data_IF_097032826111
#
_entry.id   IF_097032826111
#
_cell.length_a   1.000
_cell.length_b   1.000
_cell.length_c   1.000
_cell.angle_alpha   90.00
_cell.angle_beta   90.00
_cell.angle_gamma   90.00
#
_symmetry.space_group_name_H-M   'P 1'
#
loop_
_entity.id
_entity.type
_entity.pdbx_description
1 polymer ?
#
# COMPACT_ATOMS: atom_id res chain seq x y z
N UNK A 1 -8.66 -23.09 26.52
CA UNK A 1 -7.54 -22.22 26.71
C UNK A 1 -6.56 -22.04 25.57
N UNK A 2 -6.62 -21.24 24.59
CA UNK A 2 -5.96 -21.43 23.20
C UNK A 2 -4.80 -21.39 23.16
N UNK A 3 -4.27 -22.81 22.67
CA UNK A 3 -2.86 -23.14 22.87
C UNK A 3 -1.81 -22.96 22.10
N UNK A 4 -2.25 -21.91 21.04
CA UNK A 4 -1.69 -20.90 19.77
C UNK A 4 -1.56 -19.71 20.05
N UNK A 5 -1.95 -19.31 20.97
CA UNK A 5 -2.02 -18.06 21.40
C UNK A 5 -1.17 -17.29 22.81
N UNK A 6 -0.25 -16.00 22.87
CA UNK A 6 0.07 -15.96 23.94
C UNK A 6 -1.08 -14.73 24.89
N UNK A 7 -0.56 -14.70 25.92
CA UNK A 7 -1.24 -13.92 26.63
C UNK A 7 -1.42 -12.61 26.15
N UNK A 8 -2.47 -11.43 25.99
CA UNK A 8 -1.81 -9.99 25.79
C UNK A 8 -1.18 -9.23 27.11
N UNK A 9 -0.15 -8.46 26.60
CA UNK A 9 0.54 -7.49 27.98
C UNK A 9 -0.45 -7.34 28.44
N UNK A 10 -0.37 -7.15 30.00
CA UNK A 10 -1.24 -6.60 31.15
C UNK A 10 -1.73 -5.07 30.96
N UNK A 11 -0.71 -4.43 29.79
CA UNK A 11 -1.07 -2.69 29.87
C UNK A 11 -2.62 -2.65 28.63
N UNK A 12 -2.98 -3.80 28.34
CA UNK A 12 -3.35 -3.92 26.92
C UNK A 12 -5.11 -4.46 27.33
N UNK A 13 -4.99 -5.11 28.63
CA UNK A 13 -6.46 -5.28 29.62
C UNK A 13 -7.38 -3.67 29.15
N UNK A 14 -8.36 -4.53 28.78
CA UNK A 14 -9.65 -3.62 28.66
C UNK A 14 -9.39 -2.82 27.04
N UNK A 15 -9.01 -3.23 26.43
CA UNK A 15 -8.76 -2.83 24.80
C UNK A 15 -10.05 -2.62 23.95
N UNK A 16 -10.40 -1.38 23.49
CA UNK A 16 -11.63 -1.36 22.76
C UNK A 16 -11.57 -2.58 21.29
N UNK A 17 -10.59 -2.40 20.57
CA UNK A 17 -10.52 -3.59 19.93
C UNK A 17 -10.42 -5.09 19.98
N UNK A 18 -10.58 -5.95 19.14
CA UNK A 18 -10.16 -7.64 19.33
C UNK A 18 -9.03 -7.61 18.64
N UNK A 19 -8.36 -8.27 19.36
CA UNK A 19 -6.58 -8.64 19.23
C UNK A 19 -6.57 -10.10 19.33
N UNK A 20 -5.24 -10.68 19.01
CA UNK A 20 -4.57 -11.59 19.05
C UNK A 20 -3.18 -11.79 19.59
N UNK A 21 -2.75 -12.55 19.75
CA UNK A 21 -0.79 -12.35 20.06
C UNK A 21 -0.97 -13.83 19.76
N UNK A 22 -0.39 -13.99 18.78
CA UNK A 22 0.05 -15.34 17.93
C UNK A 22 1.60 -16.28 18.95
N UNK A 23 1.20 -17.39 19.49
CA UNK A 23 2.45 -18.00 19.71
C UNK A 23 3.06 -18.89 18.52
N UNK A 24 4.22 -17.47 18.21
CA UNK A 24 5.11 -18.28 17.26
C UNK A 24 5.54 -19.97 17.38
N UNK A 25 6.34 -19.77 18.54
CA UNK A 25 6.70 -21.48 19.14
C UNK A 25 5.38 -22.61 19.10
N UNK A 26 4.09 -21.76 19.15
CA UNK A 26 3.29 -23.19 19.32
C UNK A 26 2.73 -23.24 18.30
N UNK A 27 2.85 -22.36 17.20
CA UNK A 27 2.52 -22.54 15.36
C UNK A 27 3.48 -23.22 14.93
N UNK A 28 4.68 -22.75 15.27
CA UNK A 28 5.79 -23.74 14.64
C UNK A 28 5.72 -25.67 14.79
N UNK A 29 5.01 -25.90 14.65
CA UNK A 29 4.58 -27.24 14.80
C UNK A 29 2.84 -27.50 14.96
N UNK A 30 2.16 -27.82 13.87
CA UNK A 30 0.85 -27.16 13.76
C UNK A 30 0.19 -29.50 13.95
N UNK A 31 -0.59 -29.14 14.78
CA UNK A 31 -1.11 -30.53 14.67
C UNK A 31 -1.86 -31.10 13.63
N UNK A 32 -2.38 -32.33 13.32
CA UNK A 32 -3.37 -33.18 12.42
C UNK A 32 -2.88 -32.40 10.85
N UNK A 33 -3.96 -32.12 9.91
CA UNK A 33 -3.65 -31.72 8.07
C UNK A 33 -3.86 -30.18 8.53
N UNK A 34 -3.18 -29.34 7.30
CA UNK A 34 -3.68 -28.24 7.36
C UNK A 34 -3.21 -27.81 5.69
N UNK A 35 -3.58 -27.07 5.41
CA UNK A 35 -3.57 -27.05 3.94
C UNK A 35 -3.58 -25.99 3.27
N UNK A 36 -2.66 -24.47 3.56
CA UNK A 36 -2.95 -23.23 2.81
C UNK A 36 -1.93 -22.59 2.06
N UNK A 37 -2.68 -21.77 1.04
CA UNK A 37 -1.68 -21.25 0.01
C UNK A 37 -1.14 -19.86 0.65
N UNK A 38 0.09 -19.78 0.01
CA UNK A 38 0.62 -18.11 0.27
C UNK A 38 0.25 -16.58 0.02
N UNK A 39 -0.60 -17.34 -0.82
CA UNK A 39 -1.93 -16.09 -1.50
C UNK A 39 -3.28 -16.10 -0.27
N UNK A 40 -3.62 -16.95 0.75
CA UNK A 40 -4.58 -16.57 1.44
C UNK A 40 -4.13 -16.59 3.15
N UNK A 41 -4.65 -14.96 3.22
CA UNK A 41 -4.46 -15.21 4.90
C UNK A 41 -4.30 -16.50 5.41
N UNK A 42 -3.81 -16.12 6.72
CA UNK A 42 -3.20 -17.57 7.51
C UNK A 42 -4.14 -18.14 8.47
N UNK A 43 -5.57 -17.57 8.28
CA UNK A 43 -6.76 -17.95 9.19
C UNK A 43 -7.75 -18.45 7.96
N UNK A 44 -7.41 -18.43 6.85
CA UNK A 44 -8.48 -19.03 5.64
C UNK A 44 -7.75 -20.18 5.24
N UNK A 45 -7.91 -21.09 6.00
CA UNK A 45 -7.67 -22.20 5.64
C UNK A 45 -8.88 -23.33 5.57
N UNK A 46 -9.31 -23.74 4.87
CA UNK A 46 -10.71 -24.42 5.29
C UNK A 46 -10.48 -26.06 5.08
N UNK A 47 -8.99 -26.58 5.61
CA UNK A 47 -8.95 -27.53 5.69
C UNK A 47 -8.55 -28.23 6.84
N UNK A 48 -8.48 -27.84 7.97
CA UNK A 48 -7.97 -28.01 9.02
C UNK A 48 -8.39 -29.14 10.25
N UNK A 49 -8.02 -30.22 10.16
CA UNK A 49 -8.32 -31.33 11.03
C UNK A 49 -8.38 -31.06 12.83
N UNK A 50 -7.28 -30.32 13.18
CA UNK A 50 -7.28 -30.37 14.92
C UNK A 50 -8.33 -29.25 15.05
N UNK A 51 -8.81 -29.58 16.10
CA UNK A 51 -10.36 -28.27 16.58
C UNK A 51 -10.05 -27.54 16.85
N UNK A 52 -8.46 -27.55 17.66
CA UNK A 52 -7.91 -26.32 18.60
C UNK A 52 -7.33 -25.10 17.69
N UNK A 53 -6.83 -25.64 16.92
CA UNK A 53 -6.18 -25.08 15.91
C UNK A 53 -7.12 -23.79 14.88
N UNK A 54 -8.71 -24.80 14.29
CA UNK A 54 -9.67 -24.82 13.78
C UNK A 54 -10.47 -23.27 14.63
N UNK A 55 -10.38 -23.76 15.75
CA UNK A 55 -10.97 -22.71 16.57
C UNK A 55 -10.41 -21.49 16.60
N UNK A 56 -8.73 -21.44 16.57
CA UNK A 56 -7.97 -20.33 16.94
C UNK A 56 -8.04 -19.58 15.75
N UNK A 57 -7.59 -20.52 14.50
CA UNK A 57 -7.88 -19.46 13.05
C UNK A 57 -9.34 -18.95 12.96
N UNK A 58 -10.26 -19.13 13.44
CA UNK A 58 -11.84 -18.83 13.60
C UNK A 58 -11.75 -17.19 14.38
N UNK A 59 -11.43 -17.70 15.38
CA UNK A 59 -11.09 -16.47 16.29
C UNK A 59 -9.87 -15.24 15.54
N UNK A 60 -8.84 -15.49 14.93
CA UNK A 60 -8.27 -14.66 14.21
C UNK A 60 -8.82 -13.73 12.97
N UNK A 61 -9.42 -14.60 12.67
CA UNK A 61 -10.61 -14.45 11.51
C UNK A 61 -11.52 -12.97 12.09
N UNK A 62 -11.59 -12.71 13.00
CA UNK A 62 -12.80 -11.55 13.63
C UNK A 62 -11.94 -10.84 14.30
N UNK A 63 -10.50 -11.01 14.61
CA UNK A 63 -10.07 -9.60 15.19
C UNK A 63 -9.68 -8.60 13.96
N UNK A 64 -9.22 -7.13 15.06
CA UNK A 64 -9.07 -6.24 14.42
C UNK A 64 -7.69 -5.82 14.14
N UNK A 65 -6.47 -6.69 14.81
CA UNK A 65 -5.18 -6.58 15.13
C UNK A 65 -4.61 -8.18 15.27
N UNK A 66 -3.44 -8.14 15.01
CA UNK A 66 -2.46 -9.83 15.06
C UNK A 66 -1.59 -8.99 14.86
N UNK A 67 -0.65 -9.36 16.42
CA UNK A 67 0.74 -9.30 16.61
C UNK A 67 1.18 -10.35 16.74
N UNK A 68 2.67 -10.69 15.84
CA UNK A 68 3.48 -11.90 15.83
C UNK A 68 4.58 -11.55 16.70
N UNK A 69 5.02 -10.41 17.21
CA UNK A 69 6.19 -9.38 17.63
C UNK A 69 5.65 -8.51 19.16
N UNK A 70 6.31 -8.75 20.10
CA UNK A 70 5.92 -7.77 21.27
C UNK A 70 6.26 -6.09 20.76
N UNK A 71 7.31 -6.16 19.60
CA UNK A 71 7.31 -4.14 19.56
C UNK A 71 6.12 -4.03 19.12
N UNK A 72 5.23 -5.02 17.87
CA UNK A 72 3.75 -4.50 17.78
C UNK A 72 3.20 -3.35 18.51
N UNK A 73 2.76 -4.16 20.00
CA UNK A 73 2.22 -3.45 20.63
C UNK A 73 2.98 -1.74 21.40
N UNK A 74 4.42 -1.55 20.52
CA UNK A 74 4.67 0.18 21.09
C UNK A 74 4.60 0.75 20.10
N UNK A 75 3.99 0.24 18.68
CA UNK A 75 3.10 1.13 17.81
C UNK A 75 1.95 1.21 17.72
N UNK A 76 0.92 0.25 17.98
CA UNK A 76 -0.27 -0.57 18.31
C UNK A 76 -0.97 -0.22 19.68
N UNK A 77 -1.54 0.64 20.05
CA UNK A 77 -1.81 0.60 21.74
C UNK A 77 -3.15 0.03 22.18
N UNK A 78 -3.52 -0.32 23.31
CA UNK A 78 -5.14 -0.52 23.68
C UNK A 78 -6.00 0.64 23.01
N UNK A 79 -5.99 1.53 23.07
CA UNK A 79 -6.68 2.73 22.88
C UNK A 79 -7.09 2.48 21.20
N UNK A 80 -6.50 1.62 20.77
CA UNK A 80 -6.32 2.05 18.73
C UNK A 80 -7.41 1.24 18.36
N UNK A 81 -8.00 2.01 17.37
CA UNK A 81 -9.64 1.17 16.93
C UNK A 81 -9.50 1.19 15.35
N UNK A 82 -10.26 0.22 14.72
CA UNK A 82 -10.56 0.01 13.57
C UNK A 82 -11.91 0.18 12.92
N UNK A 83 -12.29 0.96 12.07
CA UNK A 83 -13.52 1.53 11.72
C UNK A 83 -13.84 1.36 9.50
N UNK A 84 -14.72 0.71 9.65
CA UNK A 84 -15.04 0.42 8.08
C UNK A 84 -15.61 2.13 7.58
N UNK A 85 -14.95 3.34 7.77
CA UNK A 85 -15.46 4.28 7.66
C UNK A 85 -16.43 4.33 6.00
N UNK A 86 -16.20 3.76 4.77
CA UNK A 86 -16.42 3.72 3.30
C UNK A 86 -16.96 2.66 2.78
N UNK A 87 -18.09 1.83 2.81
CA UNK A 87 -18.61 0.41 2.00
C UNK A 87 -18.21 1.44 0.44
N UNK A 88 -17.68 0.38 0.06
CA UNK A 88 -17.84 1.00 -1.20
C UNK A 88 -17.77 -0.40 -2.75
N UNK A 89 -17.97 -0.12 -3.77
CA UNK A 89 -18.16 -0.98 -4.87
C UNK A 89 -16.62 -2.49 -4.36
N UNK A 90 -17.03 -3.24 -4.92
CA UNK A 90 -15.92 -4.43 -5.05
C UNK A 90 -14.78 -4.23 -5.78
N UNK A 91 -14.59 -3.11 -5.29
CA UNK A 91 -12.95 -2.36 -6.92
C UNK A 91 -11.57 -2.34 -6.04
N UNK A 92 -10.93 -2.17 -7.01
CA UNK A 92 -9.30 -1.88 -5.74
C UNK A 92 -10.04 -0.13 -5.92
N UNK A 93 -9.49 0.17 -4.78
CA UNK A 93 -8.83 1.41 -4.08
C UNK A 93 -7.35 1.87 -3.85
N UNK A 94 -7.24 2.53 -4.53
CA UNK A 94 -5.59 3.47 -4.50
C UNK A 94 -5.83 4.53 -4.03
N UNK A 95 -3.77 5.09 -4.40
CA UNK A 95 -3.89 6.45 -4.09
C UNK A 95 -3.84 7.28 -2.61
N UNK A 96 -3.99 6.63 -1.49
CA UNK A 96 -4.93 7.35 -0.50
C UNK A 96 -3.47 8.19 0.18
N UNK A 97 -4.22 9.63 0.11
CA UNK A 97 -2.92 10.53 0.35
C UNK A 97 -4.17 11.29 1.48
N UNK A 98 -3.38 11.43 2.69
CA UNK A 98 -4.49 12.32 4.09
C UNK A 98 -3.22 14.10 3.77
N UNK A 99 -4.54 14.87 3.03
CA UNK A 99 -4.05 16.29 3.37
C UNK A 99 -4.47 17.16 4.65
N UNK A 100 -3.82 17.33 5.35
CA UNK A 100 -4.00 17.93 6.30
C UNK A 100 -4.58 19.19 6.51
N UNK A 101 -4.27 19.74 5.42
CA UNK A 101 -4.70 21.46 5.24
C UNK A 101 -6.08 21.40 4.73
N UNK A 102 -7.06 20.55 4.51
CA UNK A 102 -8.12 19.99 4.18
C UNK A 102 -8.91 19.35 5.26
N UNK A 103 -8.06 18.67 5.63
CA UNK A 103 -8.30 17.65 6.86
C UNK A 103 -9.16 16.26 6.04
N UNK A 104 -8.30 15.70 4.64
CA UNK A 104 -9.43 15.23 3.91
C UNK A 104 -8.72 13.93 3.39
N UNK A 105 -8.94 12.92 3.01
CA UNK A 105 -8.22 11.80 2.07
C UNK A 105 -8.22 12.16 0.83
N UNK A 106 -7.49 12.24 0.17
CA UNK A 106 -7.88 11.94 -1.42
C UNK A 106 -7.78 9.93 -1.68
N UNK A 107 -8.88 10.13 -2.31
CA UNK A 107 -7.90 8.31 -3.29
C UNK A 107 -8.38 8.15 -4.16
N UNK A 108 -8.88 7.16 -4.92
CA UNK A 108 -9.43 7.04 -6.19
C UNK A 108 -10.30 4.95 -6.55
N UNK A 109 -10.76 4.75 -7.16
CA UNK A 109 -11.16 3.59 -7.44
C UNK A 109 -10.39 3.57 -8.70
N UNK A 110 -10.17 2.64 -9.16
CA UNK A 110 -9.16 2.25 -10.34
C UNK A 110 -9.41 0.62 -11.04
N UNK A 111 -9.41 0.86 -12.57
CA UNK A 111 -9.93 0.64 -13.65
C UNK A 111 -11.07 -0.65 -14.08
N UNK A 112 -11.36 -1.43 -14.83
CA UNK A 112 -12.49 -1.93 -14.89
C UNK A 112 -13.27 -2.88 -13.75
N UNK A 113 -14.68 -2.62 -13.81
CA UNK A 113 -15.98 -2.13 -14.54
C UNK A 113 -16.04 -0.41 -13.70
N UNK A 114 -15.18 -0.25 -13.16
CA UNK A 114 -15.72 0.63 -12.41
C UNK A 114 -15.28 2.06 -13.47
N UNK A 115 -15.62 3.42 -13.20
CA UNK A 115 -15.43 4.52 -14.22
C UNK A 115 -16.51 4.21 -15.53
N UNK A 116 -16.03 5.34 -16.80
CA UNK A 116 -16.53 4.84 -17.65
C UNK A 116 -15.39 3.96 -18.07
N UNK A 117 -15.82 2.16 -18.66
CA UNK A 117 -14.84 1.15 -18.67
C UNK A 117 -13.55 1.21 -18.20
N UNK A 118 -13.14 1.29 -17.22
CA UNK A 118 -12.50 1.72 -16.01
C UNK A 118 -11.61 2.91 -16.13
N UNK A 119 -11.96 4.18 -17.08
CA UNK A 119 -11.35 5.60 -17.29
C UNK A 119 -12.53 5.88 -15.99
N UNK A 120 -11.44 7.04 -15.46
CA UNK A 120 -11.99 7.47 -14.26
C UNK A 120 -11.53 9.27 -14.65
N UNK A 121 -12.23 10.06 -14.96
CA UNK A 121 -12.07 11.47 -15.30
C UNK A 121 -12.09 12.07 -13.46
N UNK A 122 -12.83 11.83 -12.17
CA UNK A 122 -12.76 11.74 -11.05
C UNK A 122 -12.08 11.05 -10.02
N UNK A 123 -12.06 11.64 -8.68
CA UNK A 123 -11.00 10.62 -8.00
C UNK A 123 -12.25 10.93 -6.70
N UNK A 124 -11.91 10.50 -5.19
CA UNK A 124 -12.86 10.71 -4.05
C UNK A 124 -11.50 11.95 -3.27
N UNK A 125 -12.80 12.37 -2.37
CA UNK A 125 -12.04 12.93 -1.00
C UNK A 125 -12.94 12.70 -0.39
N UNK A 126 -12.52 12.03 1.00
CA UNK A 126 -13.09 11.77 2.34
C UNK A 126 -12.87 12.92 3.22
N UNK A 127 -13.57 13.18 3.77
CA UNK A 127 -13.88 14.04 4.61
C UNK A 127 -13.77 13.52 6.15
N UNK A 128 -12.75 13.59 7.10
CA UNK A 128 -12.27 12.51 8.19
C UNK A 128 -12.89 12.76 9.26
N UNK A 129 -13.54 14.40 9.37
CA UNK A 129 -14.52 14.53 10.53
C UNK A 129 -15.66 14.07 10.37
N UNK A 130 -16.35 14.29 9.29
CA UNK A 130 -17.68 13.54 8.73
C UNK A 130 -18.54 12.09 8.17
N UNK A 131 -16.83 11.89 7.54
CA UNK A 131 -16.78 10.99 7.04
C UNK A 131 -18.14 10.81 5.65
N UNK A 132 -18.03 12.14 5.39
CA UNK A 132 -18.73 12.15 4.03
C UNK A 132 -17.65 12.16 2.64
N UNK A 133 -18.21 11.68 1.84
CA UNK A 133 -17.60 11.09 0.55
C UNK A 133 -17.96 12.16 -0.89
N UNK A 134 -16.80 12.51 -1.51
CA UNK A 134 -17.32 13.40 -2.12
C UNK A 134 -16.63 12.79 -3.78
N UNK A 135 -16.81 12.92 -4.78
CA UNK A 135 -16.24 12.91 -6.25
C UNK A 135 -16.26 14.15 -6.46
N UNK A 136 -14.64 14.02 -6.88
CA UNK A 136 -14.41 15.40 -7.10
C UNK A 136 -13.43 15.21 -8.93
N UNK A 137 -13.64 16.49 -9.43
CA UNK A 137 -12.45 16.79 -10.47
C UNK A 137 -11.34 17.90 -10.78
N UNK A 138 -9.99 17.25 -11.07
CA UNK A 138 -9.09 18.78 -11.05
C UNK A 138 -9.49 19.83 -12.56
N UNK A 139 -9.02 20.64 -12.69
CA UNK A 139 -9.10 21.35 -13.39
C UNK A 139 -7.12 21.62 -13.85
N UNK A 140 -6.92 21.48 -15.09
CA UNK A 140 -7.99 20.55 -16.33
C UNK A 140 -8.17 18.95 -15.46
N UNK A 141 -9.30 18.18 -15.73
CA UNK A 141 -9.29 16.63 -15.31
C UNK A 141 -8.32 16.21 -15.20
N UNK A 142 -8.08 15.21 -14.28
CA UNK A 142 -7.33 14.13 -13.96
C UNK A 142 -7.78 12.42 -14.25
N UNK A 143 -7.08 11.62 -15.24
CA UNK A 143 -7.43 10.95 -15.66
C UNK A 143 -6.66 9.52 -14.88
N UNK A 144 -7.36 8.56 -14.29
CA UNK A 144 -6.87 7.24 -14.12
C UNK A 144 -5.20 7.33 -13.05
N UNK A 145 -5.63 8.69 -11.84
CA UNK A 145 -5.32 8.28 -10.89
C UNK A 145 -4.58 7.07 -10.25
N UNK A 146 -3.40 6.62 -9.96
CA UNK A 146 -2.95 5.84 -8.65
C UNK A 146 -2.28 5.66 -8.09
N UNK A 147 -1.10 6.94 -7.86
CA UNK A 147 -0.96 6.79 -6.60
C UNK A 147 -0.60 8.36 -6.67
N UNK A 148 -0.64 8.28 -5.00
CA UNK A 148 -0.61 9.69 -4.38
C UNK A 148 1.05 9.72 -3.30
N UNK A 149 1.16 11.19 -3.50
CA UNK A 149 2.03 11.63 -1.83
C UNK A 149 1.96 12.42 -1.88
N UNK A 150 1.38 13.45 -0.65
CA UNK A 150 1.49 15.53 -0.44
C UNK A 150 2.98 15.16 -0.07
N UNK A 151 3.22 16.51 -0.20
CA UNK A 151 4.61 17.13 -0.29
C UNK A 151 4.16 18.62 -0.75
N UNK A 152 5.00 19.28 0.62
CA UNK A 152 5.15 20.80 0.73
C UNK A 152 3.62 21.44 0.23
N UNK A 153 2.89 21.07 0.79
CA UNK A 153 1.57 21.36 1.02
C UNK A 153 0.36 21.08 -0.52
N UNK A 154 1.43 20.38 -1.64
CA UNK A 154 0.48 20.04 -2.79
C UNK A 154 0.40 18.30 -2.31
N UNK A 155 -0.58 18.40 -3.46
CA UNK A 155 -0.64 16.52 -4.09
C UNK A 155 0.43 16.40 -4.88
N UNK A 156 0.45 15.52 -5.26
CA UNK A 156 1.68 15.10 -6.31
C UNK A 156 1.31 13.42 -6.46
N UNK A 157 0.54 13.35 -7.73
CA UNK A 157 -0.35 12.24 -8.18
C UNK A 157 0.25 11.95 -9.94
N UNK A 158 0.57 10.25 -9.77
CA UNK A 158 0.61 9.85 -10.88
C UNK A 158 -0.55 8.88 -11.13
N UNK A 159 -0.81 9.15 -12.98
CA UNK A 159 -1.29 8.32 -13.43
C UNK A 159 -0.94 7.06 -14.30
N UNK A 160 -2.10 6.01 -14.90
CA UNK A 160 -1.78 5.17 -16.22
C UNK A 160 -1.76 6.17 -17.33
N UNK A 161 -2.53 6.75 -17.55
CA UNK A 161 -3.24 7.15 -18.60
C UNK A 161 -4.42 6.68 -19.30
N UNK A 162 -4.78 6.62 -20.27
CA UNK A 162 -6.37 6.07 -20.81
C UNK A 162 -6.20 6.06 -22.19
N UNK A 163 -6.88 4.84 -23.00
CA UNK A 163 -6.68 4.30 -24.42
C UNK A 163 -5.42 4.75 -24.44
N UNK A 164 -5.37 5.01 -26.03
CA UNK A 164 -4.49 5.69 -26.84
C UNK A 164 -3.89 6.99 -26.80
N UNK A 165 -4.59 7.94 -26.14
CA UNK A 165 -4.38 9.47 -25.97
C UNK A 165 -3.72 9.70 -25.02
N UNK A 166 -3.46 9.14 -23.94
CA UNK A 166 -2.59 9.56 -22.91
C UNK A 166 -1.96 8.55 -21.82
N UNK A 167 -0.62 8.93 -22.01
CA UNK A 167 0.28 8.08 -20.92
C UNK A 167 0.47 8.33 -19.72
N UNK A 168 1.12 7.53 -18.90
CA UNK A 168 1.47 8.33 -17.37
C UNK A 168 2.21 9.58 -17.20
N UNK A 169 1.61 10.36 -16.35
CA UNK A 169 1.93 11.42 -15.88
C UNK A 169 2.17 11.41 -14.03
N UNK A 170 3.15 12.29 -14.04
CA UNK A 170 3.19 13.07 -12.96
C UNK A 170 2.62 14.49 -12.85
N UNK A 171 1.45 14.73 -11.68
CA UNK A 171 1.06 15.62 -11.89
C UNK A 171 1.20 16.44 -10.11
N UNK A 172 1.37 17.90 -10.21
CA UNK A 172 1.10 18.43 -8.81
C UNK A 172 -0.29 19.25 -8.84
N UNK A 173 -1.36 18.76 -7.93
CA UNK A 173 -2.48 19.22 -7.57
C UNK A 173 -2.68 20.33 -6.33
N UNK A 174 -2.97 21.69 -6.64
CA UNK A 174 -3.68 22.31 -5.52
C UNK A 174 -4.75 21.98 -4.69
N UNK A 175 -4.45 21.62 -3.39
CA UNK A 175 -5.91 20.94 -2.85
C UNK A 175 -6.74 21.48 -2.14
N UNK A 176 -6.83 23.24 -2.43
CA UNK A 176 -7.85 23.88 -2.05
C UNK A 176 -8.66 24.45 -3.53
N UNK A 177 -8.20 24.82 -4.36
CA UNK A 177 -9.05 25.09 -5.56
C UNK A 177 -8.46 23.45 -7.01
N UNK A 178 -8.06 22.85 -6.29
CA UNK A 178 -7.96 21.34 -7.41
C UNK A 178 -7.30 21.82 -8.77
N UNK A 179 -6.18 22.79 -9.33
CA UNK A 179 -6.04 23.25 -9.99
C UNK A 179 -4.77 22.14 -10.11
N UNK A 180 -4.32 21.39 -11.60
CA UNK A 180 -3.31 21.13 -11.68
C UNK A 180 -2.16 21.15 -12.87
N UNK A 181 -1.33 20.59 -12.62
CA UNK A 181 -0.34 20.76 -13.51
C UNK A 181 0.49 19.54 -13.91
N UNK A 182 0.82 19.17 -15.00
CA UNK A 182 1.47 18.11 -15.43
C UNK A 182 3.02 18.88 -15.46
N UNK A 183 4.01 17.48 -14.34
CA UNK A 183 4.86 17.93 -14.28
C UNK A 183 5.88 16.96 -15.23
N UNK A 184 5.69 16.01 -15.24
CA UNK A 184 6.72 14.68 -16.73
C UNK A 184 5.78 13.95 -17.41
N UNK A 185 5.59 13.40 -18.26
CA UNK A 185 4.51 12.69 -19.12
C UNK A 185 5.41 12.17 -20.18
N UNK A 186 6.79 12.67 -20.35
CA UNK A 186 7.52 11.63 -21.09
C UNK A 186 8.85 11.38 -20.55
N UNK A 187 9.96 10.37 -21.38
CA UNK A 187 10.97 10.08 -21.16
C UNK A 187 12.15 10.62 -22.05
N UNK A 188 12.59 11.86 -22.91
CA UNK A 188 13.15 12.20 -23.48
C UNK A 188 12.02 11.56 -25.08
N UNK A 189 10.80 11.85 -25.03
CA UNK A 189 9.78 11.54 -26.25
C UNK A 189 9.16 10.10 -26.11
N UNK A 190 10.01 9.44 -25.50
CA UNK A 190 9.52 7.90 -25.01
C UNK A 190 7.85 7.93 -24.44
N UNK A 191 7.00 7.17 -24.32
CA UNK A 191 5.95 7.53 -23.58
C UNK A 191 6.12 6.90 -22.45
N UNK A 192 5.31 6.57 -20.82
CA UNK A 192 5.79 5.69 -20.11
C UNK A 192 4.46 4.90 -20.14
N UNK A 193 4.73 3.85 -19.00
CA UNK A 193 4.00 2.51 -19.79
C UNK A 193 2.56 2.94 -18.76
N UNK A 194 2.94 3.77 -17.56
CA UNK A 194 1.78 3.96 -16.86
C UNK A 194 2.43 3.83 -15.53
N UNK A 195 2.32 4.99 -14.88
CA UNK A 195 2.84 4.66 -13.27
C UNK A 195 1.99 4.36 -12.31
N UNK A 196 2.50 4.12 -11.28
CA UNK A 196 1.16 2.62 -10.38
C UNK A 196 1.83 3.64 -9.05
N UNK A 197 3.07 4.39 -8.42
CA UNK A 197 3.21 4.71 -7.07
C UNK A 197 4.31 5.91 -7.38
N UNK A 198 4.50 6.84 -6.30
CA UNK A 198 5.27 7.33 -5.77
C UNK A 198 5.68 7.38 -4.55
N UNK A 199 6.94 8.16 -4.29
CA UNK A 199 7.80 8.51 -3.22
C UNK A 199 8.91 9.74 -3.32
N UNK A 200 8.31 10.72 -2.67
CA UNK A 200 9.25 11.86 -2.52
C UNK A 200 10.46 12.11 -1.51
N UNK A 201 11.75 12.02 -1.96
CA UNK A 201 12.89 12.50 -0.75
C UNK A 201 12.82 13.82 0.20
N UNK A 202 13.70 13.58 0.90
CA UNK A 202 13.49 14.87 2.00
C UNK A 202 14.09 16.58 1.00
N UNK A 203 14.48 16.34 -0.15
CA UNK A 203 15.00 17.59 -1.09
C UNK A 203 13.86 17.63 -1.53
N UNK A 204 12.92 16.73 -2.04
CA UNK A 204 11.78 17.16 -2.94
C UNK A 204 11.04 16.30 -4.24
N UNK A 205 13.05 15.61 -4.83
CA UNK A 205 12.96 13.94 -6.12
C UNK A 205 12.18 13.52 -5.65
N UNK A 206 11.56 12.84 -6.94
CA UNK A 206 10.48 11.92 -7.18
C UNK A 206 11.46 10.31 -7.57
N UNK A 207 10.75 9.38 -6.76
CA UNK A 207 10.97 8.23 -7.37
C UNK A 207 9.28 7.78 -7.72
N UNK A 208 9.36 7.19 -9.00
CA UNK A 208 8.13 6.82 -9.69
C UNK A 208 8.45 5.20 -10.26
N UNK A 209 7.33 5.00 -9.67
CA UNK A 209 7.20 3.20 -10.41
C UNK A 209 6.10 3.51 -11.70
N UNK A 210 7.04 2.56 -13.13
CA UNK A 210 6.46 2.80 -13.99
C UNK A 210 5.86 1.38 -14.04
N UNK A 211 5.11 0.93 -14.34
CA UNK A 211 4.28 -0.73 -14.08
C UNK A 211 3.87 -0.96 -15.37
N UNK A 212 3.19 -2.73 -15.52
CA UNK A 212 2.37 -2.66 -16.50
C UNK A 212 0.63 -3.02 -16.11
N UNK A 213 0.47 -2.54 -14.86
CA UNK A 213 -1.11 -2.62 -14.30
C UNK A 213 -2.21 -1.74 -15.25
N UNK A 214 -1.86 -0.65 -15.82
CA UNK A 214 -2.76 -0.08 -16.46
C UNK A 214 -3.19 -0.44 -18.42
N UNK A 215 -2.03 -1.24 -18.81
CA UNK A 215 -2.17 -1.85 -19.58
C UNK A 215 -2.66 -3.48 -19.19
N UNK A 216 -1.98 -4.32 -18.27
CA UNK A 216 -2.94 -5.53 -17.57
C UNK A 216 -4.53 -5.42 -17.94
N UNK A 217 -4.74 -4.04 -16.96
CA UNK A 217 -6.74 -3.88 -17.23
C UNK A 217 -7.00 -3.31 -17.85
N UNK A 218 -6.32 -3.18 -19.23
CA UNK A 218 -7.23 -2.58 -20.16
C UNK A 218 -7.44 -1.08 -20.16
N UNK A 219 -6.64 -0.22 -19.21
CA UNK A 219 -6.97 0.87 -19.20
C UNK A 219 -6.11 1.80 -20.19
N UNK A 220 -5.24 1.32 -20.98
CA UNK A 220 -4.66 2.09 -22.25
C UNK A 220 -4.35 0.69 -23.06
N UNK A 221 -4.62 0.95 -24.70
CA UNK A 221 -4.31 0.36 -25.62
C UNK A 221 -3.11 0.01 -25.85
N UNK A 222 -2.21 0.78 -25.98
CA UNK A 222 -0.60 0.37 -26.51
C UNK A 222 0.33 -0.43 -25.33
N UNK A 223 1.06 -1.61 -26.30
CA UNK A 223 1.65 -2.25 -25.48
C UNK A 223 2.61 -1.08 -24.80
N UNK A 224 3.26 -1.67 -23.19
CA UNK A 224 4.20 -0.70 -22.34
C UNK A 224 5.68 -0.92 -23.13
N UNK A 225 6.14 0.15 -23.25
CA UNK A 225 7.50 0.49 -24.53
C UNK A 225 8.82 -0.23 -23.69
N UNK A 226 8.82 -0.47 -22.51
CA UNK A 226 9.47 -1.08 -21.22
C UNK A 226 9.56 -1.76 -20.40
N UNK A 227 10.36 -2.67 -19.85
CA UNK A 227 10.07 -3.81 -18.74
C UNK A 227 9.40 -2.24 -17.21
N UNK A 228 8.88 -2.62 -16.46
CA UNK A 228 8.62 -2.28 -15.28
C UNK A 228 9.77 -1.60 -14.39
N UNK A 229 9.74 -0.63 -14.27
CA UNK A 229 10.69 0.34 -14.16
C UNK A 229 10.58 1.40 -13.17
N UNK A 230 11.51 1.79 -11.99
CA UNK A 230 11.77 2.56 -11.49
C UNK A 230 12.77 3.89 -11.46
N UNK A 231 11.90 5.13 -12.09
CA UNK A 231 12.76 6.33 -12.06
C UNK A 231 13.05 7.26 -10.96
N UNK A 232 13.80 8.07 -11.19
CA UNK A 232 14.66 9.05 -10.13
C UNK A 232 14.64 9.98 -11.01
N UNK A 233 13.35 11.11 -10.64
CA UNK A 233 13.15 12.80 -11.47
C UNK A 233 14.11 13.55 -10.49
N UNK A 234 14.92 14.35 -10.82
CA UNK A 234 15.25 15.68 -10.32
C UNK A 234 14.54 16.72 -10.50
N UNK A 235 13.98 17.01 -9.32
CA UNK A 235 13.03 18.26 -9.04
C UNK A 235 13.13 19.91 -9.67
N UNK A 236 14.01 20.00 -9.79
CA UNK A 236 14.75 21.53 -10.63
C UNK A 236 14.60 21.47 -11.74
N UNK A 237 15.35 20.38 -12.87
CA UNK A 237 15.52 20.13 -14.20
C UNK A 237 14.94 19.11 -14.48
N UNK A 238 13.93 18.23 -13.77
CA UNK A 238 13.21 17.59 -14.15
C UNK A 238 14.27 16.36 -14.85
N UNK A 239 15.30 16.55 -14.82
CA UNK A 239 16.38 15.06 -15.49
C UNK A 239 16.00 13.98 -14.62
N UNK A 240 15.61 12.77 -15.71
CA UNK A 240 14.72 11.08 -15.85
C UNK A 240 15.58 10.38 -15.55
N UNK A 241 16.12 9.04 -14.68
CA UNK A 241 17.05 8.09 -14.67
C UNK A 241 16.23 6.74 -14.37
N UNK A 242 16.17 5.44 -14.80
CA UNK A 242 15.86 4.64 -14.63
C UNK A 242 17.09 4.22 -13.54
N UNK A 243 16.17 3.90 -12.40
CA UNK A 243 17.46 3.44 -11.25
C UNK A 243 16.90 2.15 -11.04
N UNK A 244 16.08 1.52 -10.92
CA UNK A 244 15.80 -0.05 -10.88
C UNK A 244 15.01 -0.07 -12.33
N UNK A 245 14.71 -1.66 -12.77
CA UNK A 245 14.46 -2.17 -13.41
C UNK A 245 13.86 -3.44 -13.18
N UNK A 246 12.68 -4.00 -13.00
CA UNK A 246 12.24 -5.24 -12.16
C UNK A 246 12.07 -6.44 -13.11
N UNK A 247 12.25 -7.80 -13.06
CA UNK A 247 11.60 -8.71 -13.55
C UNK A 247 10.25 -9.47 -13.73
N UNK A 248 9.62 -8.66 -12.95
CA UNK A 248 8.11 -8.52 -12.23
C UNK A 248 7.43 -7.49 -12.05
N UNK A 249 6.78 -6.77 -11.63
CA UNK A 249 5.50 -5.70 -11.61
C UNK A 249 6.37 -5.02 -10.63
N UNK A 250 6.54 -3.07 -10.92
CA UNK A 250 6.66 -2.70 -9.82
C UNK A 250 5.77 -2.10 -9.35
N UNK A 251 5.84 -1.63 -8.21
CA UNK A 251 4.30 -1.51 -7.67
C UNK A 251 4.30 0.05 -6.53
N UNK A 252 4.09 -0.15 -5.27
CA UNK A 252 4.81 0.76 -4.18
C UNK A 252 5.90 1.02 -4.16
N UNK A 253 6.51 2.26 -3.87
CA UNK A 253 7.44 2.64 -3.70
C UNK A 253 7.64 3.47 -2.27
N UNK A 254 8.54 3.16 -1.59
CA UNK A 254 8.84 3.74 0.16
C UNK A 254 10.20 4.40 0.39
N UNK A 255 10.40 5.42 1.29
CA UNK A 255 11.77 5.88 1.68
C UNK A 255 11.95 5.87 2.88
N UNK A 256 13.07 5.03 4.20
CA UNK A 256 13.02 5.20 4.83
C UNK A 256 13.14 6.70 5.84
N UNK A 257 12.80 7.55 6.59
CA UNK A 257 12.74 8.68 7.26
C UNK A 257 14.17 9.58 6.71
N UNK A 258 15.40 9.31 6.53
CA UNK A 258 16.79 9.46 6.84
C UNK A 258 17.19 9.93 5.16
N UNK A 259 16.26 9.21 4.27
CA UNK A 259 16.11 9.37 2.65
C UNK A 259 17.40 8.45 2.45
N UNK A 260 18.02 7.61 3.15
CA UNK A 260 19.15 6.44 3.09
C UNK A 260 18.88 5.41 2.29
N UNK A 261 17.10 4.60 2.77
CA UNK A 261 16.98 3.57 2.21
C UNK A 261 15.88 3.52 1.38
N UNK A 262 15.83 2.86 0.09
CA UNK A 262 14.45 2.91 -0.83
C UNK A 262 14.30 0.87 -0.69
N UNK A 263 12.72 1.04 -0.40
CA UNK A 263 11.71 -0.15 -0.13
C UNK A 263 11.39 -0.01 -1.86
N UNK A 264 10.85 -0.98 -2.30
CA UNK A 264 10.19 -1.45 -3.34
C UNK A 264 9.60 -3.10 -3.62
N UNK A 265 8.69 -2.80 -3.42
CA UNK A 265 7.88 -4.45 -3.24
C UNK A 265 7.88 -4.69 -4.87
N UNK A 266 8.06 -6.35 -5.39
CA UNK A 266 7.88 -7.04 -6.72
C UNK A 266 6.79 -7.69 -6.25
N UNK A 267 5.99 -7.27 -7.49
CA UNK A 267 4.52 -7.93 -7.46
C UNK A 267 4.30 -8.78 -8.69
N UNK A 268 5.57 -9.59 -9.20
CA UNK A 268 5.73 -10.64 -10.29
C UNK A 268 5.24 -11.55 -10.19
N UNK A 269 4.11 -12.14 -9.25
CA UNK A 269 3.13 -12.90 -9.18
C UNK A 269 1.91 -12.54 -10.25
N UNK A 270 1.91 -11.42 -10.43
CA UNK A 270 0.60 -10.69 -11.04
C UNK A 270 1.41 -11.03 -13.12
N UNK A 271 0.29 -11.51 -13.08
CA UNK A 271 0.33 -11.85 -14.98
C UNK A 271 -0.86 -10.81 -15.34
N UNK A 272 -0.50 -10.31 -16.67
CA UNK A 272 -1.30 -9.12 -17.04
C UNK A 272 -2.49 -9.12 -17.94
N UNK A 273 -1.99 -9.69 -18.99
CA UNK A 273 -2.75 -9.93 -20.37
C UNK A 273 -3.02 -11.55 -20.48
N UNK A 274 -3.85 -11.94 -20.34
CA UNK A 274 -5.03 -12.22 -19.55
C UNK A 274 -4.61 -12.21 -18.10
N UNK A 275 -5.32 -11.62 -17.35
CA UNK A 275 -5.12 -11.08 -15.93
C UNK A 275 -4.95 -12.55 -15.06
N UNK A 276 -4.04 -12.91 -14.27
CA UNK A 276 -4.10 -13.88 -13.09
C UNK A 276 -3.07 -13.71 -12.03
N UNK A 277 -3.14 -14.83 -11.19
CA UNK A 277 -1.90 -14.52 -10.00
C UNK A 277 -1.31 -15.95 -10.43
N UNK A 278 0.18 -15.88 -10.36
CA UNK A 278 0.67 -17.81 -9.97
C UNK A 278 1.55 -17.31 -8.54
N UNK A 279 0.99 -18.66 -7.67
CA UNK A 279 1.96 -18.68 -6.43
C UNK A 279 3.38 -19.06 -6.32
N UNK A 280 4.02 -19.01 -7.61
CA UNK A 280 5.47 -18.69 -7.72
C UNK A 280 5.86 -17.96 -8.26
N UNK A 281 5.49 -16.68 -8.17
CA UNK A 281 5.81 -15.26 -8.58
C UNK A 281 6.70 -14.55 -7.48
N UNK A 282 6.90 -13.84 -7.82
CA UNK A 282 7.77 -12.60 -6.86
C UNK A 282 6.70 -11.76 -6.14
N UNK A 283 7.07 -12.04 -4.56
CA UNK A 283 6.11 -10.93 -3.83
C UNK A 283 7.02 -10.15 -2.79
N UNK A 284 8.20 -10.46 -3.57
CA UNK A 284 9.34 -9.81 -1.97
C UNK A 284 9.33 -8.57 -1.96
N UNK A 285 9.91 -7.64 -0.69
CA UNK A 285 9.59 -6.43 -0.49
C UNK A 285 11.34 -6.68 -0.20
N UNK A 286 12.33 -6.05 -1.25
CA UNK A 286 13.34 -5.39 -1.31
C UNK A 286 13.85 -3.74 -0.79
N UNK A 287 15.19 -3.98 -0.29
CA UNK A 287 15.53 -2.67 -0.06
C UNK A 287 16.92 -2.52 -0.67
N UNK A 288 17.07 -1.21 -1.19
CA UNK A 288 18.41 -0.24 -1.67
C UNK A 288 18.64 1.01 -0.82
N UNK A 289 20.43 1.00 -0.79
CA UNK A 289 21.16 1.82 -0.18
C UNK A 289 20.93 3.12 -1.51
N UNK A 290 20.27 4.41 -1.23
CA UNK A 290 20.43 5.31 -2.10
C UNK A 290 22.01 6.27 -1.49
N UNK A 291 22.34 6.40 -3.37
CA UNK A 291 23.54 7.04 -3.04
C UNK A 291 23.02 9.06 -2.69
N UNK A 292 24.34 9.55 -2.33
CA UNK A 292 24.21 11.26 -1.75
C UNK A 292 23.29 11.86 -2.86
N UNK A 293 23.50 11.89 -4.58
CA UNK A 293 22.84 12.35 -5.14
C UNK A 293 21.52 12.18 -5.33
N UNK A 294 20.98 10.51 -4.62
CA UNK A 294 19.58 10.02 -4.77
C UNK A 294 19.21 9.49 -6.12
N UNK A 295 20.32 9.19 -7.11
CA UNK A 295 19.97 9.22 -8.60
C UNK A 295 20.74 7.80 -8.97
N UNK A 296 21.06 7.25 -7.89
CA UNK A 296 21.90 5.70 -7.76
C UNK A 296 21.72 5.05 -6.19
N UNK A 297 20.95 3.61 -6.90
CA UNK A 297 20.59 2.82 -5.72
C UNK A 297 21.65 1.71 -5.74
N UNK A 298 21.80 0.87 -4.65
CA UNK A 298 22.63 0.35 -5.09
C UNK A 298 22.42 -1.01 -3.46
N UNK A 299 23.34 -2.03 -3.60
CA UNK A 299 23.09 -3.22 -2.26
C UNK A 299 21.53 -3.88 -2.31
N UNK A 300 21.11 -3.64 -3.15
CA UNK A 300 19.67 -4.67 -3.54
C UNK A 300 19.71 -6.09 -2.38
N UNK A 301 19.08 -6.12 -1.54
CA UNK A 301 18.32 -7.12 -0.40
C UNK A 301 17.35 -7.39 -0.91
N UNK A 302 17.20 -8.63 -0.51
CA UNK A 302 15.49 -9.12 0.24
C UNK A 302 15.19 -8.90 1.60
N UNK A 303 14.44 -8.07 1.82
CA UNK A 303 14.47 -7.33 2.91
C UNK A 303 12.94 -8.62 4.15
N UNK A 304 11.63 -8.94 3.58
CA UNK A 304 10.42 -9.02 3.68
C UNK A 304 9.89 -9.91 2.60
N UNK A 305 8.75 -10.90 3.06
CA UNK A 305 7.92 -11.27 1.82
C UNK A 305 6.82 -11.44 3.05
N UNK A 306 5.22 -11.18 2.06
CA UNK A 306 4.15 -11.23 2.59
C UNK A 306 3.91 -12.04 3.62
N UNK A 307 3.07 -12.37 4.56
CA UNK A 307 2.25 -13.26 5.27
C UNK A 307 1.62 -14.32 4.61
N UNK A 308 0.40 -12.97 3.49
CA UNK A 308 -0.13 -13.33 3.01
C UNK A 308 -0.62 -12.79 1.19
N UNK A 309 -0.51 -13.14 0.02
CA UNK A 309 -1.12 -12.78 -1.06
C UNK A 309 0.15 -11.70 -1.45
N UNK A 310 0.47 -10.52 -1.79
CA UNK A 310 1.45 -9.57 -1.73
C UNK A 310 1.69 -8.07 -1.41
N UNK A 311 2.79 -7.63 -1.38
CA UNK A 311 2.82 -6.57 -0.82
C UNK A 311 2.22 -5.10 -1.70
N UNK A 312 1.51 -4.51 -1.71
CA UNK A 312 0.41 -3.60 -2.94
C UNK A 312 1.03 -2.02 -2.74
N UNK A 313 0.39 -0.92 -2.12
CA UNK A 313 1.42 -0.14 -1.82
C UNK A 313 1.94 -0.23 -0.22
N UNK A 314 3.12 0.69 -0.31
CA UNK A 314 4.04 0.66 0.62
C UNK A 314 4.38 2.06 1.20
N UNK A 315 4.11 2.59 2.83
CA UNK A 315 4.66 3.66 2.99
C UNK A 315 5.52 3.24 4.55
N UNK A 316 6.05 4.28 4.75
CA UNK A 316 7.38 4.61 6.37
C UNK A 316 6.82 5.31 6.66
N UNK A 317 6.51 4.88 8.07
CA UNK A 317 6.09 5.58 9.74
C UNK A 317 7.72 6.71 9.79
N UNK A 318 7.38 7.68 10.81
CA UNK A 318 8.63 8.73 11.09
C UNK A 318 9.79 8.14 11.73
N UNK A 319 9.05 7.01 12.46
CA UNK A 319 10.49 6.14 12.95
C UNK A 319 10.82 4.99 12.62
N UNK A 320 10.35 4.79 10.92
CA UNK A 320 11.40 3.85 9.94
C UNK A 320 10.12 2.30 9.95
N UNK A 321 8.71 2.59 10.83
CA UNK A 321 8.21 1.28 10.13
C UNK A 321 7.54 1.22 9.05
N UNK A 322 7.59 -0.11 8.69
CA UNK A 322 7.53 0.08 6.78
C UNK A 322 5.79 -0.78 7.05
N UNK A 323 4.78 -0.31 6.65
CA UNK A 323 3.49 -0.35 6.36
C UNK A 323 3.19 -0.75 4.73
N UNK A 324 2.41 -1.78 5.03
CA UNK A 324 2.80 -2.68 3.61
C UNK A 324 1.13 -2.96 3.12
N UNK A 325 0.12 -2.66 1.92
CA UNK A 325 -1.02 -3.13 1.83
C UNK A 325 -0.82 -4.82 1.44
N UNK A 326 -1.61 -5.80 2.04
CA UNK A 326 -1.31 -7.35 2.07
C UNK A 326 -2.31 -8.12 1.98
N UNK A 327 -2.14 -9.33 1.97
CA UNK A 327 -3.65 -10.13 1.99
C UNK A 327 -4.75 -10.06 2.56
N UNK A 328 -4.43 -9.68 3.88
CA UNK A 328 -5.75 -9.70 4.70
C UNK A 328 -5.78 -8.05 5.42
N UNK A 329 -4.48 -7.29 5.09
CA UNK A 329 -4.76 -5.80 5.69
C UNK A 329 -3.50 -5.12 5.59
N UNK A 330 -2.86 -4.21 6.95
CA UNK A 330 -1.73 -4.06 6.64
C UNK A 330 -0.85 -4.67 7.47
N UNK A 331 0.38 -5.53 6.32
CA UNK A 331 1.60 -5.95 7.47
C UNK A 331 2.82 -4.56 7.98
N UNK A 332 2.75 -4.80 9.30
CA UNK A 332 3.73 -3.89 9.67
C UNK A 332 5.45 -4.58 10.10
N UNK A 333 6.07 -3.71 9.36
CA UNK A 333 7.55 -4.75 9.30
C UNK A 333 8.68 -4.29 9.75
N UNK A 334 9.41 -4.87 10.74
CA UNK A 334 10.85 -4.04 11.33
C UNK A 334 11.71 -3.94 10.11
N UNK A 335 12.37 -2.75 9.84
CA UNK A 335 12.87 -2.73 8.51
C UNK A 335 14.34 -3.14 9.31
N UNK A 336 14.97 -3.20 10.49
CA UNK A 336 16.02 -3.78 10.59
C UNK A 336 16.46 -5.20 10.87
N UNK A 337 14.81 -5.91 11.08
CA UNK A 337 15.04 -7.69 10.70
C UNK A 337 14.51 -8.06 9.72
N UNK A 338 13.39 -7.01 9.02
CA UNK A 338 13.16 -7.76 8.32
C UNK A 338 11.53 -8.37 8.47
N UNK A 339 11.18 -8.91 10.11
CA UNK A 339 9.87 -9.42 10.28
C UNK A 339 8.91 -8.19 10.13
N UNK A 340 7.13 -9.34 9.59
CA UNK A 340 6.57 -8.59 10.56
C UNK A 340 6.07 -8.60 11.37
N UNK A 341 6.38 -7.82 12.30
CA UNK A 341 5.79 -7.48 13.72
C UNK A 341 4.60 -7.48 13.94
N UNK A 342 3.24 -7.39 13.03
CA UNK A 342 2.05 -7.51 13.07
C UNK A 342 0.77 -7.27 12.11
N UNK A 343 -0.09 -7.66 11.89
CA UNK A 343 -0.90 -7.24 11.05
C UNK A 343 -2.14 -6.14 11.41
N UNK A 344 -2.53 -5.36 10.97
CA UNK A 344 -3.92 -4.48 11.12
C UNK A 344 -4.77 -4.77 10.00
N UNK A 345 -5.69 -5.35 10.93
CA UNK A 345 -6.90 -6.06 9.96
C UNK A 345 -7.73 -4.92 9.14
N UNK A 346 -8.41 -5.45 7.77
CA UNK A 346 -9.31 -4.61 7.66
C UNK A 346 -11.04 -5.59 7.36
N UNK A 347 -11.19 -6.52 8.19
CA UNK A 347 -11.85 -7.78 8.62
C UNK A 347 -12.05 -8.44 7.34
N UNK A 348 -10.79 -8.86 7.00
CA UNK A 348 -10.41 -10.09 6.24
C UNK A 348 -11.48 -10.61 5.23
N UNK A 349 -11.29 -11.88 4.22
CA UNK A 349 -12.28 -12.89 3.84
C UNK A 349 -12.20 -12.05 2.53
N UNK A 350 -13.21 -11.26 2.29
CA UNK A 350 -13.60 -10.71 0.49
C UNK A 350 -12.64 -9.11 0.96
N UNK A 351 -12.86 -8.49 1.70
CA UNK A 351 -11.92 -7.40 1.74
C UNK A 351 -10.96 -7.59 1.47
N UNK A 352 -9.58 -6.36 0.52
CA UNK A 352 -8.14 -6.69 0.82
C UNK A 352 -7.82 -5.10 0.53
N UNK A 353 -6.58 -4.74 1.59
CA UNK A 353 -6.09 -3.88 1.55
C UNK A 353 -4.91 -3.84 0.66
N UNK A 354 -5.00 -2.40 0.44
CA UNK A 354 -4.66 -1.74 -1.39
C UNK A 354 -2.96 -1.08 -0.47
N UNK A 355 -3.52 0.01 -0.30
CA UNK A 355 -2.62 0.83 0.70
C UNK A 355 -2.84 1.79 1.74
N UNK A 356 -2.17 2.79 2.52
CA UNK A 356 -2.52 3.31 3.19
C UNK A 356 -1.96 4.72 3.37
N UNK A 357 -2.44 5.73 4.23
CA UNK A 357 -1.73 6.90 4.49
C UNK A 357 -1.87 7.55 5.70
N UNK A 358 -0.73 7.98 6.18
CA UNK A 358 -0.84 8.33 7.68
C UNK A 358 -1.46 9.69 8.07
N UNK A 359 -2.38 9.81 9.13
CA UNK A 359 -2.20 10.75 10.06
C UNK A 359 -0.89 10.91 10.94
N UNK A 360 -1.66 11.73 12.27
CA UNK A 360 -0.46 11.82 13.30
C UNK A 360 -0.43 10.40 13.99
N UNK A 361 -1.41 10.17 15.00
CA UNK A 361 -1.60 8.94 15.41
C UNK A 361 -2.86 8.03 14.77
N UNK A 362 -3.04 8.06 13.67
CA UNK A 362 -4.00 7.32 12.95
C UNK A 362 -3.10 7.07 11.67
N UNK A 363 -4.06 6.01 10.63
CA UNK A 363 -4.01 5.85 9.37
C UNK A 363 -5.33 5.29 8.79
N UNK A 364 -5.48 5.19 7.31
CA UNK A 364 -6.11 5.63 6.50
C UNK A 364 -6.06 4.25 5.54
N UNK A 365 -6.50 3.30 5.45
CA UNK A 365 -6.33 2.38 4.76
C UNK A 365 -7.61 2.42 3.52
N UNK A 366 -7.02 2.02 2.14
CA UNK A 366 -8.37 2.01 0.97
C UNK A 366 -7.99 0.59 0.52
N UNK A 367 -8.39 -0.01 -0.39
CA UNK A 367 -8.95 -1.16 -0.69
C UNK A 367 -9.71 -1.96 -1.17
N UNK A 368 -10.13 -2.94 -1.62
CA UNK A 368 -11.56 -3.71 -2.16
C UNK A 368 -12.29 -4.00 -0.92
N UNK A 369 -13.77 -3.50 -1.18
CA UNK A 369 -14.30 -2.79 -0.18
C UNK A 369 -14.42 -1.63 0.82
N UNK A 370 -13.74 -0.76 0.12
CA UNK A 370 -13.74 0.41 0.69
C UNK A 370 -12.65 1.57 1.45
N UNK A 371 -13.09 1.99 2.36
CA UNK A 371 -12.04 3.04 3.23
C UNK A 371 -12.24 2.84 4.92
N UNK A 372 -11.08 2.00 5.46
CA UNK A 372 -10.88 1.85 6.99
C UNK A 372 -10.32 2.80 7.28
N UNK A 373 -10.75 3.63 9.12
CA UNK A 373 -9.66 4.51 9.75
C UNK A 373 -9.34 3.80 10.88
N UNK A 374 -8.18 3.73 10.70
CA UNK A 374 -7.52 3.10 12.02
C UNK A 374 -7.10 4.54 13.16
N UNK A 375 -7.79 4.38 14.23
CA UNK A 375 -7.65 5.65 15.00
C UNK A 375 -6.66 5.29 16.76
N UNK A 376 -6.35 6.60 17.43
CA UNK A 376 -5.57 6.22 18.74
C UNK A 376 -4.55 5.21 18.50
N UNK A 377 -3.84 5.57 17.35
CA UNK A 377 -2.45 5.03 17.04
C UNK A 377 -1.43 5.52 18.77
N UNK A 378 -0.84 4.62 19.36
CA UNK A 378 0.52 4.73 20.10
C UNK A 378 1.29 5.51 19.47
N UNK A 379 2.23 4.78 18.35
CA UNK A 379 3.41 5.35 17.86
C UNK A 379 2.68 6.70 16.99
N UNK A 380 3.57 7.57 16.78
CA UNK A 380 3.21 8.84 15.71
C UNK A 380 3.75 8.40 14.46
N UNK A 381 3.11 8.59 13.35
CA UNK A 381 2.99 7.89 12.26
C UNK A 381 3.49 9.11 11.23
N UNK A 382 3.14 10.38 10.75
CA UNK A 382 3.53 10.97 10.11
C UNK A 382 4.49 11.61 9.89
N UNK A 383 5.33 11.99 8.89
CA UNK A 383 6.64 12.46 8.47
C UNK A 383 6.22 14.31 9.03
N UNK A 384 7.58 14.19 8.83
CA UNK A 384 7.90 16.09 8.84
C UNK A 384 7.60 17.21 7.66
N UNK A 385 7.65 15.78 6.76
CA UNK A 385 8.02 17.27 5.30
C UNK A 385 7.09 16.32 4.17
#
# INVERSE_FOLDING_TARGET
>A
MYSFLNPLPRFMNGTVAKWAYVSLSAIATLPGHFNRSALDAPWADPDVSDTGLSRTLSFLNKTDFVAYDQKFFDIIGPDATVEHVQKLAYQSHEAPCYIKDTNQVFFVEWGPPGGDNGTHSWQYLLDVETNKLNKITTDPPLYNAHGCVVYNHSLHVVTDGHDDEQSGQLVKIDPHTLKQETLINNFLVQPFAGFNDLEIDPRGNFYLTDSKSGWGREIVDFMPPTNPTVYFVERDTFRIKPVHITDGNANGVAMSPGGQTLYIPDTGLSQFRPSAKTPYGKRALSAFDISKSGSVISNKRLLSDPVSYFYDGVRVSRNGWIFCGAGDGIDVIDPDTGFTLGTIRVGGGENLAVSVTFGKNELWVVGRGGVWHVKNIRDRLDRDW
#
